data_IF_196731701436
#
_entry.id   IF_196731701436
#
_cell.length_a   1.000
_cell.length_b   1.000
_cell.length_c   1.000
_cell.angle_alpha   90.00
_cell.angle_beta   90.00
_cell.angle_gamma   90.00
#
_symmetry.space_group_name_H-M   'P 1'
#
loop_
_entity.id
_entity.type
_entity.pdbx_description
1 polymer ?
#
# COMPACT_ATOMS: atom_id res chain seq x y z
N UNK A 1 8.92 36.43 5.41
CA UNK A 1 9.43 35.01 4.82
C UNK A 1 8.54 34.28 4.70
N UNK A 2 8.12 34.20 3.04
CA UNK A 2 7.76 33.23 2.65
C UNK A 2 8.43 32.09 2.43
N UNK A 3 8.23 30.85 2.86
CA UNK A 3 9.19 29.71 3.21
C UNK A 3 9.31 29.14 1.65
N UNK A 4 10.61 29.22 1.03
CA UNK A 4 10.83 28.43 0.09
C UNK A 4 11.36 27.12 0.01
N UNK A 5 11.65 26.20 0.65
CA UNK A 5 11.79 25.38 0.49
C UNK A 5 11.04 23.94 1.02
N UNK A 6 9.66 24.03 1.28
CA UNK A 6 8.74 23.50 1.30
C UNK A 6 8.54 21.92 0.67
N UNK A 7 8.54 22.30 -0.57
CA UNK A 7 8.79 21.82 -1.51
C UNK A 7 9.59 20.67 -2.04
N UNK A 8 10.63 21.11 -1.93
CA UNK A 8 11.88 19.88 -1.61
C UNK A 8 12.03 18.93 0.24
N UNK A 9 11.59 19.81 0.89
CA UNK A 9 11.94 18.97 2.41
C UNK A 9 10.65 18.03 2.09
N UNK A 10 9.13 18.05 1.63
CA UNK A 10 8.72 16.90 1.19
C UNK A 10 9.32 15.86 0.15
N UNK A 11 9.23 16.59 -0.71
CA UNK A 11 10.05 15.60 -1.94
C UNK A 11 11.27 14.18 -0.96
N UNK A 12 12.26 14.86 -0.34
CA UNK A 12 12.75 14.26 0.19
C UNK A 12 11.98 13.19 1.19
N UNK A 13 11.59 13.65 1.94
CA UNK A 13 10.80 12.50 3.25
C UNK A 13 9.86 11.37 2.47
N UNK A 14 9.65 12.13 1.54
CA UNK A 14 8.54 10.84 0.42
C UNK A 14 9.42 9.85 0.03
N UNK A 15 10.59 10.39 -0.12
CA UNK A 15 11.08 9.73 -1.27
C UNK A 15 12.03 8.46 0.13
N UNK A 16 12.58 9.16 1.15
CA UNK A 16 12.33 8.14 2.52
C UNK A 16 12.04 7.22 2.53
N UNK A 17 10.67 7.67 2.77
CA UNK A 17 9.56 6.70 3.53
C UNK A 17 9.25 5.75 2.06
N UNK A 18 9.43 5.67 0.71
CA UNK A 18 9.29 4.89 -0.51
C UNK A 18 10.73 4.01 -0.38
N UNK A 19 12.13 4.57 -0.10
CA UNK A 19 13.13 3.74 -0.10
C UNK A 19 13.03 2.63 1.42
N UNK A 20 11.95 3.30 2.48
CA UNK A 20 12.31 2.40 3.57
C UNK A 20 10.41 1.42 3.59
N UNK A 21 10.06 2.16 3.10
CA UNK A 21 8.82 0.74 2.26
C UNK A 21 9.46 -0.46 1.59
N UNK A 22 10.33 -0.14 0.22
CA UNK A 22 10.85 -0.98 -0.79
C UNK A 22 11.70 -2.29 0.64
N UNK A 23 12.45 -1.31 1.90
CA UNK A 23 13.61 -2.51 2.26
C UNK A 23 12.64 -3.31 3.29
N UNK A 24 11.40 -2.86 3.79
CA UNK A 24 10.51 -3.52 4.41
C UNK A 24 9.83 -4.71 4.19
N UNK A 25 9.32 -4.99 2.47
CA UNK A 25 9.02 -5.77 1.74
C UNK A 25 9.57 -6.79 1.08
N UNK A 26 11.24 -6.16 1.25
CA UNK A 26 12.84 -7.16 0.83
C UNK A 26 12.44 -8.12 2.01
N UNK A 27 12.71 -7.77 3.30
CA UNK A 27 13.25 -8.12 4.58
C UNK A 27 11.56 -8.68 5.59
N UNK A 28 10.57 -8.66 5.17
CA UNK A 28 9.18 -9.65 5.55
C UNK A 28 8.64 -9.47 4.35
N UNK A 29 9.01 -10.50 3.01
CA UNK A 29 7.62 -10.71 1.91
C UNK A 29 6.30 -11.42 2.45
N UNK A 30 6.85 -12.36 3.68
CA UNK A 30 5.22 -12.97 4.17
C UNK A 30 4.05 -12.20 4.49
N UNK A 31 4.91 -11.16 5.23
CA UNK A 31 3.60 -9.99 5.73
C UNK A 31 2.77 -9.49 4.89
N UNK A 32 4.02 -9.32 3.80
CA UNK A 32 3.35 -8.73 2.55
C UNK A 32 2.54 -9.75 1.62
N UNK A 33 2.29 -10.66 1.42
CA UNK A 33 1.72 -11.88 0.66
C UNK A 33 0.65 -11.76 1.74
N UNK A 34 0.49 -11.57 2.92
CA UNK A 34 -0.47 -11.34 3.86
C UNK A 34 -1.60 -10.09 3.34
N UNK A 35 -1.13 -9.02 2.94
CA UNK A 35 -2.12 -8.06 2.87
C UNK A 35 -2.24 -8.54 1.45
N UNK A 36 -1.27 -8.71 0.15
CA UNK A 36 -1.74 -9.05 -1.06
C UNK A 36 -2.71 -10.33 -1.29
N UNK A 37 -2.68 -10.98 -0.38
CA UNK A 37 -3.97 -12.32 -0.46
C UNK A 37 -4.93 -12.14 0.02
N UNK A 38 -4.84 -10.94 0.88
CA UNK A 38 -6.50 -10.32 1.42
C UNK A 38 -6.61 -9.33 0.26
N UNK A 39 -5.91 -8.77 -0.53
CA UNK A 39 -6.39 -7.91 -1.45
C UNK A 39 -6.77 -8.35 -2.42
N UNK A 40 -6.43 -9.50 -2.80
CA UNK A 40 -7.14 -10.76 -3.69
C UNK A 40 -8.15 -11.66 -3.58
N UNK A 41 -8.45 -11.45 -2.53
CA UNK A 41 -10.15 -11.96 -1.67
C UNK A 41 -10.66 -11.30 -2.09
N UNK A 42 -10.39 -10.01 -1.68
CA UNK A 42 -11.38 -8.65 -1.61
C UNK A 42 -11.79 -8.69 -3.18
N UNK A 43 -10.76 -8.84 -3.92
CA UNK A 43 -11.18 -8.28 -5.70
C UNK A 43 -11.85 -9.59 -6.26
N UNK A 44 -12.01 -10.92 -5.24
CA UNK A 44 -12.26 -11.89 -6.50
C UNK A 44 -13.64 -11.71 -6.56
N UNK A 45 -14.31 -12.26 -7.78
CA UNK A 45 -15.25 -11.88 -8.28
C UNK A 45 -16.05 -10.41 -8.44
N UNK A 46 -14.89 -9.39 -8.34
CA UNK A 46 -14.87 -8.42 -9.44
C UNK A 46 -14.62 -8.80 -10.87
N UNK A 47 -15.31 -8.11 -11.75
CA UNK A 47 -15.61 -7.74 -13.10
C UNK A 47 -14.49 -6.93 -13.79
N UNK A 48 -13.53 -7.94 -13.36
CA UNK A 48 -12.44 -7.01 -13.86
C UNK A 48 -12.09 -6.72 -15.20
N UNK A 49 -12.94 -6.66 -15.94
CA UNK A 49 -13.16 -6.40 -18.16
C UNK A 49 -13.23 -4.39 -17.88
N UNK A 50 -13.71 -4.07 -16.89
CA UNK A 50 -13.70 -2.42 -16.45
C UNK A 50 -11.89 -2.24 -16.05
N UNK A 51 -11.06 -2.88 -15.99
CA UNK A 51 -9.90 -1.98 -15.84
C UNK A 51 -8.71 -2.51 -16.89
N UNK A 52 -9.33 -3.26 -18.05
CA UNK A 52 -8.70 -2.91 -19.47
C UNK A 52 -9.33 -1.77 -20.47
N UNK A 53 -10.12 -1.04 -19.88
CA UNK A 53 -10.86 0.14 -20.61
C UNK A 53 -10.86 1.60 -19.89
N UNK A 54 -10.58 0.99 -18.75
CA UNK A 54 -10.08 2.66 -18.08
C UNK A 54 -9.29 2.13 -16.98
N UNK A 55 -8.21 2.15 -16.57
CA UNK A 55 -7.60 1.25 -15.79
C UNK A 55 -7.03 1.88 -14.75
N UNK A 56 -7.26 3.26 -14.94
CA UNK A 56 -6.57 4.08 -13.77
C UNK A 56 -8.25 4.58 -12.78
N UNK A 57 -9.35 4.70 -13.52
CA UNK A 57 -10.55 4.82 -12.84
C UNK A 57 -10.77 3.55 -12.24
N UNK A 58 -10.57 2.68 -12.83
CA UNK A 58 -10.62 1.21 -12.43
C UNK A 58 -9.54 0.90 -10.96
N UNK A 59 -8.79 1.10 -10.58
CA UNK A 59 -7.68 0.81 -9.78
C UNK A 59 -7.68 2.17 -8.90
N UNK A 60 -8.08 2.99 -8.86
CA UNK A 60 -8.45 4.55 -7.80
C UNK A 60 -9.78 3.92 -6.97
N UNK A 61 -11.00 3.46 -7.69
CA UNK A 61 -12.52 3.07 -7.21
C UNK A 61 -11.65 2.04 -6.60
N UNK A 62 -10.72 0.87 -6.81
CA UNK A 62 -10.65 -0.21 -6.38
C UNK A 62 -10.15 -0.27 -4.90
N UNK A 63 -8.88 0.33 -4.78
CA UNK A 63 -8.48 1.63 -3.76
C UNK A 63 -9.28 1.82 -2.79
N UNK A 64 -9.94 3.28 -3.11
CA UNK A 64 -11.07 3.99 -2.29
C UNK A 64 -11.69 2.85 -1.63
N UNK A 65 -12.08 1.62 -2.18
CA UNK A 65 -12.85 0.71 -1.37
C UNK A 65 -12.30 -0.46 -0.62
N UNK A 66 -11.27 -0.79 -1.29
CA UNK A 66 -9.77 -1.95 -0.14
C UNK A 66 -9.13 -1.45 0.78
N UNK A 67 -8.74 -0.21 0.86
CA UNK A 67 -8.00 0.38 1.49
C UNK A 67 -8.29 0.91 3.20
N UNK A 68 -9.51 1.09 3.13
CA UNK A 68 -10.29 1.26 4.73
C UNK A 68 -10.44 -0.78 5.36
N UNK A 69 -11.19 -1.31 3.91
CA UNK A 69 -10.91 -2.82 4.68
C UNK A 69 -10.01 -3.45 5.07
N UNK A 70 -8.58 -2.75 4.64
CA UNK A 70 -7.03 -3.65 4.76
C UNK A 70 -6.60 -2.95 6.27
N UNK A 71 -7.40 -1.67 6.55
CA UNK A 71 -6.99 -1.35 7.79
C UNK A 71 -7.72 -1.53 8.94
N UNK A 72 -8.84 -1.91 8.56
CA UNK A 72 -9.67 -2.34 9.90
C UNK A 72 -9.46 -3.76 10.05
N UNK A 73 -8.91 -4.74 8.72
CA UNK A 73 -8.43 -5.84 9.37
C UNK A 73 -7.13 -6.36 10.04
N UNK A 74 -7.75 -7.60 10.95
CA UNK A 74 -6.34 -7.80 12.00
C UNK A 74 -5.40 -8.59 11.60
N UNK A 75 -5.54 -9.41 10.56
CA UNK A 75 -4.49 -9.96 9.84
C UNK A 75 -3.62 -8.81 8.94
N UNK A 76 -4.01 -7.90 8.14
CA UNK A 76 -3.60 -6.69 7.89
C UNK A 76 -2.96 -5.61 9.00
N UNK A 77 -3.19 -5.44 9.85
CA UNK A 77 -2.60 -4.69 10.83
C UNK A 77 -1.23 -5.33 11.59
N UNK A 78 -1.74 -6.65 11.84
CA UNK A 78 -1.11 -7.11 12.45
C UNK A 78 0.37 -7.49 11.75
N UNK A 79 0.06 -8.36 10.23
CA UNK A 79 1.43 -7.57 8.84
C UNK A 79 1.89 -6.13 8.85
N UNK A 80 1.12 -5.65 9.35
CA UNK A 80 2.37 -4.36 8.83
C UNK A 80 2.73 -3.91 10.61
N UNK A 81 2.73 -3.86 11.46
CA UNK A 81 3.20 -3.87 12.24
C UNK A 81 4.31 -5.00 12.82
N UNK A 82 4.07 -6.11 12.20
CA UNK A 82 5.26 -7.22 12.01
C UNK A 82 6.38 -6.41 11.39
N UNK A 83 6.24 -5.86 10.09
CA UNK A 83 7.39 -5.43 9.50
C UNK A 83 7.48 -4.91 10.06
N UNK A 84 7.09 -3.73 10.32
CA UNK A 84 7.63 -1.79 11.32
C UNK A 84 8.47 -2.56 12.66
N UNK A 85 7.98 -3.51 12.88
CA UNK A 85 8.70 -3.96 14.70
C UNK A 85 10.05 -4.08 14.38
N UNK A 86 10.55 -5.08 13.18
CA UNK A 86 11.81 -5.14 13.19
C UNK A 86 12.57 -3.97 12.47
N UNK A 87 12.25 -2.90 12.24
CA UNK A 87 12.66 -1.73 11.57
C UNK A 87 12.71 -0.50 13.13
N UNK A 88 14.14 -1.16 13.30
CA UNK A 88 14.67 0.35 14.63
C UNK A 88 14.42 1.59 14.61
N UNK A 89 14.21 2.27 13.95
CA UNK A 89 13.47 4.02 13.88
C UNK A 89 12.38 4.50 14.80
N UNK A 90 11.29 3.34 15.29
CA UNK A 90 10.47 3.66 15.73
C UNK A 90 10.31 2.73 16.99
N UNK A 91 10.91 2.33 17.31
CA UNK A 91 10.82 1.67 18.84
C UNK A 91 9.90 2.56 19.86
N UNK A 92 8.44 2.18 20.28
CA UNK A 92 7.99 3.44 21.09
C UNK A 92 6.98 4.30 20.77
N UNK A 93 7.07 4.39 19.31
CA UNK A 93 5.83 5.43 18.74
C UNK A 93 4.88 4.79 18.36
N UNK A 94 3.55 5.13 19.59
CA UNK A 94 2.81 4.48 18.68
C UNK A 94 1.94 5.22 17.76
N UNK A 95 0.81 4.24 17.29
CA UNK A 95 0.09 4.22 15.59
C UNK A 95 -0.81 5.20 16.40
N UNK A 96 -0.74 5.55 17.05
CA UNK A 96 -1.92 6.76 17.12
C UNK A 96 -2.15 7.75 16.51
N UNK A 97 -3.45 7.98 16.50
CA UNK A 97 -3.40 9.90 15.84
C UNK A 97 -3.15 10.48 17.11
N UNK A 98 -2.48 11.78 17.25
CA UNK A 98 -2.05 12.42 17.86
C UNK A 98 -3.16 13.43 17.79
N UNK A 99 -4.03 13.76 18.91
CA UNK A 99 -4.89 15.08 18.67
C UNK A 99 -4.77 16.39 19.21
N UNK A 100 -3.30 16.89 19.18
CA UNK A 100 -3.09 17.92 20.00
C UNK A 100 -2.98 19.50 18.96
N UNK A 101 -3.07 18.52 17.31
CA UNK A 101 -2.71 19.25 16.43
C UNK A 101 -3.68 18.53 14.59
N UNK A 102 -4.94 19.43 14.33
CA UNK A 102 -5.86 18.57 13.78
C UNK A 102 -5.35 18.70 11.74
N UNK A 103 -4.04 19.37 11.67
CA UNK A 103 -3.50 19.75 10.82
C UNK A 103 -2.76 19.02 10.39
N UNK A 104 -1.95 18.14 11.47
CA UNK A 104 -0.99 17.22 11.77
C UNK A 104 -1.11 16.05 12.66
N UNK A 105 -2.26 15.70 12.37
CA UNK A 105 -3.12 14.65 13.42
C UNK A 105 -1.99 12.82 13.57
N UNK A 106 -1.16 13.13 12.47
CA UNK A 106 -0.79 11.82 11.87
C UNK A 106 0.77 11.85 12.12
N UNK A 107 1.39 11.39 12.98
CA UNK A 107 2.65 11.19 13.28
C UNK A 107 3.66 10.14 12.26
N UNK A 108 4.62 10.79 12.79
CA UNK A 108 5.86 10.08 11.27
C UNK A 108 5.30 8.54 11.21
N UNK A 109 5.68 7.97 12.16
CA UNK A 109 5.26 6.71 12.72
C UNK A 109 3.73 5.96 11.78
N UNK A 110 3.00 6.77 12.26
CA UNK A 110 1.59 6.26 11.49
C UNK A 110 1.54 6.80 10.19
N UNK A 111 2.14 8.22 9.50
CA UNK A 111 2.91 8.40 8.05
C UNK A 111 3.00 7.15 7.15
N UNK A 112 4.59 6.53 8.35
CA UNK A 112 4.69 5.54 7.66
C UNK A 112 4.32 3.91 7.16
N UNK A 113 3.10 3.66 8.82
CA UNK A 113 2.70 2.89 8.56
C UNK A 113 1.60 2.73 7.02
N UNK A 114 0.69 4.14 7.01
CA UNK A 114 -0.29 4.37 6.20
C UNK A 114 0.21 3.98 4.67
N UNK A 115 1.68 4.79 4.20
CA UNK A 115 2.16 5.17 3.24
C UNK A 115 2.78 3.40 2.97
N UNK A 116 2.84 2.18 3.93
CA UNK A 116 3.10 1.17 3.89
C UNK A 116 2.20 0.72 3.23
N UNK A 117 1.08 0.49 4.07
CA UNK A 117 0.16 0.13 3.80
C UNK A 117 -0.69 0.09 2.49
N UNK A 118 -0.71 1.40 1.97
CA UNK A 118 -1.10 2.04 1.02
C UNK A 118 -0.54 1.43 -0.48
N UNK A 119 0.75 1.89 -0.48
CA UNK A 119 2.04 0.87 -1.53
C UNK A 119 1.28 -0.13 -1.50
N UNK A 120 1.25 -1.55 -0.76
CA UNK A 120 1.19 -2.82 -0.37
C UNK A 120 -0.23 -3.46 -1.02
N UNK A 121 -1.12 -2.29 -0.93
CA UNK A 121 -2.79 -1.91 -1.27
C UNK A 121 -2.51 -2.23 -2.91
N UNK A 122 -1.61 -1.02 -3.33
CA UNK A 122 -1.73 -0.24 -4.82
C UNK A 122 -0.97 -1.30 -5.38
N UNK A 123 0.08 -2.00 -4.76
CA UNK A 123 1.08 -2.74 -5.85
C UNK A 123 0.21 -4.10 -5.90
N UNK A 124 -0.77 -4.47 -4.78
CA UNK A 124 -1.58 -5.64 -5.14
C UNK A 124 -2.22 -5.66 -6.22
N UNK A 125 -3.17 -4.63 -6.70
CA UNK A 125 -4.23 -3.86 -7.34
C UNK A 125 -3.82 -3.97 -8.40
N UNK A 126 -2.34 -3.52 -8.34
CA UNK A 126 -1.85 -3.32 -9.99
C UNK A 126 -1.72 -4.72 -10.33
N UNK A 127 -1.06 -5.53 -9.24
CA UNK A 127 -0.49 -7.24 -9.84
C UNK A 127 -1.83 -8.05 -9.86
N UNK A 128 -2.87 -7.75 -9.86
CA UNK A 128 -4.13 -8.63 -9.69
C UNK A 128 -4.31 -8.16 -11.13
N UNK A 129 -4.79 -6.72 -11.33
CA UNK A 129 -4.99 -6.71 -12.92
C UNK A 129 -4.46 -6.46 -13.41
N UNK A 130 -2.96 -6.97 -13.99
CA UNK A 130 -1.86 -7.38 -14.72
C UNK A 130 -2.23 -8.35 -15.21
N UNK A 131 -2.98 -9.51 -14.65
CA UNK A 131 -3.64 -10.53 -15.38
C UNK A 131 -4.07 -10.58 -17.08
N UNK A 132 -5.13 -9.25 -16.39
CA UNK A 132 -6.20 -8.61 -17.52
C UNK A 132 -5.87 -7.86 -18.72
N UNK A 133 -4.66 -7.01 -18.13
CA UNK A 133 -4.25 -6.57 -19.43
C UNK A 133 -3.21 -6.80 -20.54
N UNK A 134 -2.61 -7.99 -20.10
CA UNK A 134 -2.01 -9.29 -20.93
C UNK A 134 -2.78 -10.37 -21.12
N UNK A 135 -3.10 -10.66 -22.54
CA UNK A 135 -4.41 -11.61 -22.89
C UNK A 135 -3.11 -13.05 -21.99
N UNK A 136 -3.83 -13.27 -20.76
CA UNK A 136 -3.36 -14.50 -20.47
C UNK A 136 -2.24 -15.38 -20.79
N UNK A 137 -1.31 -15.29 -19.72
CA UNK A 137 0.03 -16.27 -19.71
C UNK A 137 -0.13 -17.68 -20.03
N UNK A 138 -1.39 -18.36 -19.50
CA UNK A 138 -2.01 -19.50 -19.61
C UNK A 138 -2.71 -19.35 -20.79
N UNK A 139 -3.01 -18.36 -22.04
CA UNK A 139 -3.51 -18.73 -23.13
C UNK A 139 -2.56 -19.08 -24.40
N UNK A 140 -1.03 -18.21 -24.30
CA UNK A 140 0.23 -18.71 -24.76
C UNK A 140 -0.04 -19.96 -24.63
N UNK A 141 0.24 -20.95 -23.29
CA UNK A 141 0.57 -22.26 -23.13
C UNK A 141 -0.08 -23.19 -24.12
N UNK A 142 -1.34 -22.49 -24.40
CA UNK A 142 -2.48 -23.39 -25.14
C UNK A 142 -2.47 -23.72 -26.28
N UNK A 143 -1.49 -23.11 -26.93
CA UNK A 143 -1.66 -22.54 -28.08
C UNK A 143 -0.43 -23.45 -28.86
N UNK A 144 0.61 -24.00 -28.23
CA UNK A 144 1.77 -24.09 -29.15
C UNK A 144 1.20 -26.16 -28.67
#
# INVERSE_FOLDING_TARGET
MIQHDVPHEMGDKVTDMAVNCGRLFQQAPGELARIAGFVEREMKGQNLQGASRNRDEFVAATFERIYPMVLSSKECRQAVENMMKNHSRHHGQDLELTADNPQYAIGPALAEALYLTGSAVMGSILMVTSGESGGSIEQRHRNH
#
